data_IF_786976270193
#
_entry.id   IF_786976270193
#
_cell.length_a   1.000
_cell.length_b   1.000
_cell.length_c   1.000
_cell.angle_alpha   90.00
_cell.angle_beta   90.00
_cell.angle_gamma   90.00
#
_symmetry.space_group_name_H-M   'P 1'
#
loop_
_entity.id
_entity.type
_entity.pdbx_description
1 polymer ?
#
# COMPACT_ATOMS: atom_id res chain seq x y z
N UNK A 1 -45.82 -35.46 -57.95
CA UNK A 1 -44.36 -35.24 -57.60
C UNK A 1 -44.19 -34.65 -56.15
N UNK A 2 -44.17 -36.32 -55.25
CA UNK A 2 -43.17 -36.00 -54.48
C UNK A 2 -41.96 -35.05 -54.25
N UNK A 3 -42.19 -34.28 -52.98
CA UNK A 3 -40.55 -33.99 -51.80
C UNK A 3 -40.67 -33.93 -50.92
N UNK A 4 -40.17 -35.58 -50.54
CA UNK A 4 -39.76 -35.71 -49.25
C UNK A 4 -38.28 -35.43 -49.35
N UNK A 5 -38.02 -34.29 -47.85
CA UNK A 5 -36.38 -34.77 -47.57
C UNK A 5 -35.63 -33.83 -48.13
N UNK A 6 -35.03 -32.27 -47.77
CA UNK A 6 -33.63 -32.83 -46.75
C UNK A 6 -33.51 -31.59 -45.88
N UNK A 7 -32.81 -31.42 -44.92
CA UNK A 7 -32.06 -30.92 -43.35
C UNK A 7 -32.67 -29.08 -43.34
N UNK A 8 -33.28 -29.12 -42.01
CA UNK A 8 -32.73 -29.15 -40.77
C UNK A 8 -31.19 -28.74 -41.15
N UNK A 9 -30.92 -27.50 -40.50
CA UNK A 9 -29.45 -26.92 -39.98
C UNK A 9 -29.78 -25.92 -38.98
N UNK A 10 -30.36 -26.30 -38.04
CA UNK A 10 -30.55 -25.51 -36.99
C UNK A 10 -29.53 -24.51 -37.10
N UNK A 11 -29.66 -23.33 -36.94
CA UNK A 11 -28.83 -22.18 -36.22
C UNK A 11 -29.08 -22.46 -34.82
N UNK A 12 -27.75 -22.95 -34.17
CA UNK A 12 -27.14 -23.05 -32.79
C UNK A 12 -26.70 -21.32 -32.60
N UNK A 13 -27.48 -20.57 -32.52
CA UNK A 13 -27.34 -20.19 -31.70
C UNK A 13 -27.02 -20.27 -30.46
N UNK A 14 -25.25 -20.66 -30.01
CA UNK A 14 -25.55 -20.77 -28.40
C UNK A 14 -25.43 -18.97 -28.07
N UNK A 15 -26.51 -19.08 -27.04
CA UNK A 15 -26.64 -18.17 -26.12
C UNK A 15 -25.33 -18.37 -25.42
N UNK A 16 -24.42 -18.03 -25.59
CA UNK A 16 -23.08 -18.48 -24.47
C UNK A 16 -24.21 -17.56 -23.33
N UNK A 17 -24.11 -18.06 -21.89
CA UNK A 17 -24.45 -17.60 -20.34
C UNK A 17 -22.89 -16.58 -19.83
N UNK A 18 -22.56 -15.63 -20.88
CA UNK A 18 -21.91 -14.49 -19.95
C UNK A 18 -22.80 -13.67 -18.94
N UNK A 19 -22.17 -13.92 -17.73
CA UNK A 19 -22.59 -13.38 -16.95
C UNK A 19 -24.10 -13.25 -16.59
N UNK A 20 -24.78 -14.21 -15.79
CA UNK A 20 -26.16 -14.64 -15.55
C UNK A 20 -26.68 -13.56 -15.01
N UNK A 21 -27.35 -12.58 -15.51
CA UNK A 21 -28.59 -12.22 -15.22
C UNK A 21 -29.24 -11.61 -16.74
N UNK A 22 -30.57 -12.13 -17.31
CA UNK A 22 -31.57 -12.23 -18.39
C UNK A 22 -31.56 -10.40 -18.16
N UNK A 23 -31.64 -9.52 -18.87
CA UNK A 23 -32.93 -8.80 -19.83
C UNK A 23 -32.11 -8.04 -20.86
N UNK A 24 -32.83 -7.93 -21.87
CA UNK A 24 -32.36 -7.37 -23.44
C UNK A 24 -31.51 -7.01 -24.10
N UNK A 25 -32.36 -7.38 -25.75
CA UNK A 25 -31.37 -7.53 -26.18
C UNK A 25 -30.89 -6.25 -27.25
N UNK A 26 -29.46 -5.43 -27.15
CA UNK A 26 -29.12 -4.71 -27.71
C UNK A 26 -27.25 -5.36 -27.98
N UNK A 27 -28.24 -5.89 -29.49
CA UNK A 27 -27.11 -6.83 -30.65
C UNK A 27 -26.09 -5.62 -31.13
N UNK A 28 -24.86 -5.48 -30.52
CA UNK A 28 -24.10 -4.51 -30.85
C UNK A 28 -23.11 -4.78 -32.14
N UNK A 29 -22.88 -4.05 -33.03
CA UNK A 29 -22.41 -4.41 -34.39
C UNK A 29 -21.41 -6.00 -33.94
N UNK A 30 -21.44 -7.01 -35.34
CA UNK A 30 -20.64 -7.96 -34.66
C UNK A 30 -19.05 -8.13 -34.69
N UNK A 31 -18.97 -6.55 -35.44
CA UNK A 31 -16.82 -6.60 -34.96
C UNK A 31 -16.80 -6.48 -34.07
N UNK A 32 -17.72 -5.96 -33.00
CA UNK A 32 -17.83 -5.76 -31.51
C UNK A 32 -17.70 -6.59 -29.90
N UNK A 33 -18.65 -7.81 -30.30
CA UNK A 33 -18.99 -8.82 -29.79
C UNK A 33 -17.86 -9.06 -28.99
N UNK A 34 -18.58 -9.13 -27.13
CA UNK A 34 -17.36 -9.45 -26.56
C UNK A 34 -17.67 -10.71 -26.19
N UNK A 35 -16.65 -11.79 -26.98
CA UNK A 35 -16.93 -13.47 -26.77
C UNK A 35 -16.04 -13.85 -25.74
N UNK A 36 -15.32 -13.44 -24.52
CA UNK A 36 -14.60 -14.00 -23.70
C UNK A 36 -15.49 -12.94 -22.25
N UNK A 37 -14.99 -13.33 -20.80
CA UNK A 37 -15.14 -12.84 -20.05
C UNK A 37 -13.99 -13.00 -19.18
N UNK A 38 -13.98 -12.45 -17.75
CA UNK A 38 -12.60 -13.17 -16.39
C UNK A 38 -13.39 -12.53 -15.64
N UNK A 39 -12.59 -13.53 -14.45
CA UNK A 39 -12.48 -13.44 -13.25
C UNK A 39 -11.37 -13.71 -12.28
N UNK A 40 -10.63 -12.85 -11.59
CA UNK A 40 -9.88 -13.09 -10.91
C UNK A 40 -9.33 -12.83 -9.96
N UNK A 41 -9.12 -14.49 -8.82
CA UNK A 41 -8.81 -14.10 -7.41
C UNK A 41 -7.49 -13.18 -7.27
N UNK A 42 -7.13 -12.64 -6.31
CA UNK A 42 -6.43 -11.57 -5.72
C UNK A 42 -5.88 -12.20 -4.30
N UNK A 43 -4.67 -11.52 -4.26
CA UNK A 43 -4.26 -11.78 -2.44
C UNK A 43 -3.60 -10.16 -1.92
N UNK A 44 -3.67 -9.78 -1.45
CA UNK A 44 -3.17 -8.12 -0.39
C UNK A 44 -1.49 -8.81 0.02
N UNK A 45 -0.39 -9.00 -0.22
CA UNK A 45 0.90 -8.82 0.07
C UNK A 45 1.07 -8.16 1.41
N UNK A 46 1.48 -9.45 2.09
CA UNK A 46 1.49 -9.28 3.81
C UNK A 46 0.67 -8.85 4.75
N UNK A 47 -0.49 -9.29 4.42
CA UNK A 47 -1.58 -9.64 5.09
C UNK A 47 -1.42 -11.28 6.18
N UNK A 48 -0.97 -10.86 7.65
CA UNK A 48 -0.68 -11.29 8.34
C UNK A 48 -1.54 -13.16 8.64
N UNK A 49 -1.15 -14.13 7.60
CA UNK A 49 -1.50 -15.22 7.30
C UNK A 49 -0.86 -15.72 6.35
N UNK A 50 0.25 -17.11 6.66
CA UNK A 50 0.35 -18.21 6.25
C UNK A 50 -0.72 -18.68 5.27
N UNK A 51 -0.35 -19.61 4.25
CA UNK A 51 -0.98 -19.84 3.12
C UNK A 51 -2.67 -20.30 3.11
N UNK A 52 -3.64 -19.53 2.85
CA UNK A 52 -4.86 -19.62 2.82
C UNK A 52 -5.59 -19.22 4.53
N UNK A 53 -5.07 -18.34 4.78
CA UNK A 53 -5.89 -17.31 6.04
C UNK A 53 -5.36 -16.07 5.92
N UNK A 54 -5.45 -14.71 5.02
CA UNK A 54 -5.72 -13.45 5.58
C UNK A 54 -6.40 -13.34 6.04
N UNK A 55 -6.88 -12.75 7.37
CA UNK A 55 -7.96 -12.06 7.82
C UNK A 55 -8.76 -11.02 6.99
N UNK A 56 -8.35 -10.62 5.64
CA UNK A 56 -8.95 -10.43 5.09
C UNK A 56 -9.70 -11.47 3.95
N UNK A 57 -10.77 -11.65 5.00
CA UNK A 57 -11.91 -12.35 4.15
C UNK A 57 -12.78 -10.35 3.89
N UNK A 58 -13.76 -10.42 2.87
CA UNK A 58 -14.22 -9.91 2.60
C UNK A 58 -15.58 -9.56 3.57
N UNK A 59 -15.92 -10.30 3.86
CA UNK A 59 -16.94 -10.65 4.93
C UNK A 59 -16.38 -10.75 6.43
N UNK A 60 -15.18 -10.86 6.69
CA UNK A 60 -15.02 -10.76 8.49
C UNK A 60 -14.91 -9.31 9.00
N UNK A 61 -15.26 -9.37 10.43
CA UNK A 61 -15.21 -7.95 11.09
C UNK A 61 -13.69 -7.72 11.13
N UNK A 62 -13.48 -7.05 10.71
CA UNK A 62 -12.15 -5.83 10.84
C UNK A 62 -11.08 -6.37 9.16
N UNK A 63 -11.74 -6.97 8.43
CA UNK A 63 -11.24 -6.60 6.80
C UNK A 63 -11.30 -5.49 6.23
N UNK A 64 -9.49 -5.95 5.68
CA UNK A 64 -8.96 -4.58 4.75
C UNK A 64 -9.52 -4.65 2.99
N UNK A 65 -10.10 -5.80 2.74
CA UNK A 65 -11.00 -5.70 1.89
C UNK A 65 -12.24 -5.14 1.89
N UNK A 66 -13.04 -4.09 1.36
CA UNK A 66 -13.96 -3.52 1.10
C UNK A 66 -14.51 -3.27 0.56
N UNK A 67 -14.29 -2.59 -0.75
CA UNK A 67 -14.61 -2.53 -2.34
C UNK A 67 -13.62 -3.16 -3.74
N UNK A 68 -13.66 -3.79 -3.99
CA UNK A 68 -12.86 -4.51 -5.67
C UNK A 68 -13.29 -3.52 -6.95
N UNK A 69 -12.06 -3.49 -7.50
CA UNK A 69 -12.04 -2.72 -8.94
C UNK A 69 -11.12 -3.84 -9.88
N UNK A 70 -11.97 -4.04 -11.24
CA UNK A 70 -11.09 -4.28 -12.31
C UNK A 70 -11.57 -3.92 -13.63
N UNK A 71 -10.01 -3.46 -14.01
CA UNK A 71 -9.89 -3.00 -15.31
C UNK A 71 -9.45 -3.95 -16.53
N UNK A 72 -10.01 -3.57 -17.30
CA UNK A 72 -10.03 -4.95 -18.78
C UNK A 72 -9.19 -3.98 -19.61
N UNK A 73 -8.13 -3.86 -20.22
CA UNK A 73 -7.60 -3.22 -21.25
C UNK A 73 -7.41 -3.36 -22.81
N UNK A 74 -7.49 -2.97 -24.10
CA UNK A 74 -7.08 -4.02 -24.88
C UNK A 74 -5.66 -4.06 -25.41
N UNK A 75 -4.90 -5.03 -25.86
CA UNK A 75 -3.59 -5.78 -26.20
C UNK A 75 -3.88 -5.83 -27.54
N UNK A 76 -4.77 -5.52 -28.31
CA UNK A 76 -4.51 -6.25 -29.85
C UNK A 76 -5.73 -7.24 -29.71
N UNK A 77 -6.24 -7.78 -28.53
CA UNK A 77 -7.93 -8.46 -28.72
C UNK A 77 -9.02 -7.73 -29.77
N UNK A 78 -8.67 -6.85 -29.77
CA UNK A 78 -9.63 -5.72 -30.51
C UNK A 78 -9.37 -4.67 -31.15
N UNK A 79 -9.19 -5.19 -32.93
CA UNK A 79 -8.57 -4.49 -33.68
C UNK A 79 -8.99 -2.98 -34.10
N UNK A 80 -10.29 -2.39 -33.87
CA UNK A 80 -10.64 -1.58 -33.97
C UNK A 80 -10.56 -0.37 -32.99
N UNK A 81 -10.21 -1.12 -31.59
CA UNK A 81 -9.55 -0.22 -30.67
C UNK A 81 -8.22 -0.08 -30.08
N UNK A 82 -7.17 1.39 -29.78
CA UNK A 82 -6.28 1.37 -29.87
C UNK A 82 -6.06 0.23 -28.79
N UNK A 83 -4.45 0.20 -28.91
CA UNK A 83 -3.81 -0.30 -27.72
C UNK A 83 -3.80 0.15 -26.46
N UNK A 84 -4.36 -0.24 -25.13
CA UNK A 84 -4.24 0.29 -24.39
C UNK A 84 -5.91 1.42 -24.11
N UNK A 85 -6.23 0.77 -25.03
CA UNK A 85 -7.79 1.60 -24.44
C UNK A 85 -8.77 0.65 -23.51
N UNK A 86 -9.39 1.26 -22.89
CA UNK A 86 -10.16 0.28 -22.11
C UNK A 86 -11.43 -0.06 -22.21
N UNK A 87 -11.68 -1.46 -22.54
CA UNK A 87 -12.46 -2.38 -22.98
C UNK A 87 -13.75 -2.62 -21.75
N UNK A 88 -13.73 -2.75 -20.37
CA UNK A 88 -14.41 -2.37 -19.30
C UNK A 88 -13.48 -2.28 -17.89
N UNK A 89 -14.74 -1.43 -17.03
CA UNK A 89 -14.59 -1.41 -15.50
C UNK A 89 -15.22 -1.97 -14.96
N UNK A 90 -15.40 -2.66 -14.08
CA UNK A 90 -16.30 -3.11 -12.94
C UNK A 90 -15.90 -2.86 -11.48
N UNK A 91 -16.80 -2.56 -10.36
CA UNK A 91 -16.77 -2.19 -8.96
C UNK A 91 -17.54 -2.71 -8.50
N UNK A 92 -17.12 -3.61 -7.50
CA UNK A 92 -18.04 -4.73 -6.36
C UNK A 92 -17.73 -4.51 -4.81
N UNK A 93 -19.09 -4.49 -4.18
CA UNK A 93 -18.26 -4.33 -2.66
C UNK A 93 -17.98 -5.66 -2.24
N UNK A 94 -16.92 -5.83 -1.74
CA UNK A 94 -16.46 -7.03 -1.18
C UNK A 94 -17.51 -7.40 0.04
N UNK A 95 -17.97 -8.57 -0.48
CA UNK A 95 -19.14 -9.46 0.24
C UNK A 95 -19.27 -11.15 0.50
N UNK A 96 -18.02 -11.47 -0.82
CA UNK A 96 -17.44 -13.04 -0.90
C UNK A 96 -16.85 -13.42 0.20
N UNK A 97 -16.75 -14.70 0.95
CA UNK A 97 -15.58 -15.44 1.41
C UNK A 97 -14.37 -15.39 0.15
N UNK A 98 -14.31 -15.20 -0.47
CA UNK A 98 -12.86 -14.96 -1.39
C UNK A 98 -12.68 -14.11 -2.03
N UNK A 99 -11.72 -13.26 -2.05
CA UNK A 99 -11.35 -12.25 -2.62
C UNK A 99 -11.30 -12.32 -4.31
N UNK A 100 -11.86 -12.13 -4.57
CA UNK A 100 -12.71 -12.32 -6.19
C UNK A 100 -12.94 -11.19 -7.21
N UNK A 101 -12.87 -10.54 -8.12
CA UNK A 101 -13.28 -9.52 -9.17
C UNK A 101 -14.68 -10.18 -8.87
N UNK A 102 -15.48 -9.51 -9.76
CA UNK A 102 -16.71 -9.18 -10.29
C UNK A 102 -16.13 -10.22 -11.63
N UNK A 103 -17.03 -10.80 -12.44
CA UNK A 103 -16.91 -11.27 -14.10
C UNK A 103 -17.51 -10.47 -14.39
N UNK A 104 -16.31 -9.57 -15.66
CA UNK A 104 -16.08 -8.84 -16.44
C UNK A 104 -15.81 -9.03 -17.72
N UNK A 105 -17.20 -8.18 -18.75
CA UNK A 105 -17.14 -8.88 -20.17
C UNK A 105 -15.44 -8.35 -21.01
N UNK A 106 -15.18 -8.93 -21.80
CA UNK A 106 -13.56 -8.55 -22.40
C UNK A 106 -14.06 -9.31 -23.64
N UNK A 107 -12.87 -9.11 -24.50
CA UNK A 107 -12.66 -9.86 -25.48
C UNK A 107 -11.66 -11.25 -25.93
N UNK A 108 -12.09 -12.09 -26.49
CA UNK A 108 -10.97 -13.34 -26.90
C UNK A 108 -9.64 -12.50 -27.74
N UNK A 109 -8.17 -13.05 -27.05
CA UNK A 109 -7.34 -12.66 -27.71
C UNK A 109 -5.93 -11.60 -26.33
N UNK A 110 -5.43 -10.58 -26.48
CA UNK A 110 -4.22 -10.28 -25.86
C UNK A 110 -5.18 -8.92 -25.06
N UNK A 111 -4.78 -9.14 -24.01
CA UNK A 111 -5.29 -8.03 -23.08
C UNK A 111 -4.56 -7.55 -22.00
N UNK A 112 -4.49 -6.36 -21.28
CA UNK A 112 -3.79 -5.83 -20.24
C UNK A 112 -4.91 -5.62 -18.85
N UNK A 113 -4.78 -6.16 -17.91
CA UNK A 113 -5.57 -6.08 -16.53
C UNK A 113 -4.88 -5.48 -15.22
N UNK A 114 -5.83 -4.51 -14.71
CA UNK A 114 -5.79 -3.73 -13.65
C UNK A 114 -6.10 -4.01 -12.52
N UNK A 115 -5.96 -4.66 -11.62
CA UNK A 115 -6.80 -4.91 -9.66
C UNK A 115 -6.71 -3.84 -8.44
N UNK A 116 -7.79 -3.26 -8.57
CA UNK A 116 -7.23 -2.05 -7.08
C UNK A 116 -8.41 -2.72 -6.15
N UNK A 117 -7.98 -2.64 -4.84
CA UNK A 117 -8.79 -2.42 -4.01
C UNK A 117 -8.78 -1.61 -3.00
N UNK A 118 -10.54 -1.14 -2.38
CA UNK A 118 -10.86 0.05 -2.02
C UNK A 118 -10.18 1.51 -2.77
N UNK A 119 -10.52 1.53 -3.84
CA UNK A 119 -10.46 2.71 -4.77
C UNK A 119 -11.39 3.89 -3.86
N UNK A 120 -10.67 4.69 -4.38
CA UNK A 120 -11.74 6.22 -3.64
C UNK A 120 -12.65 6.25 -4.33
N UNK A 121 -14.30 7.34 -4.57
CA UNK A 121 -15.00 7.32 -5.46
C UNK A 121 -14.63 7.71 -6.51
N UNK A 122 -14.83 7.74 -7.83
CA UNK A 122 -14.79 8.46 -8.93
C UNK A 122 -13.41 8.96 -8.82
N UNK A 123 -12.27 8.06 -8.64
CA UNK A 123 -10.67 8.13 -9.07
C UNK A 123 -10.58 7.27 -10.59
N UNK A 124 -11.16 7.19 -11.11
CA UNK A 124 -11.43 6.51 -12.26
C UNK A 124 -12.35 7.04 -13.14
N UNK A 125 -13.11 8.49 -12.86
CA UNK A 125 -14.13 8.83 -13.93
C UNK A 125 -13.48 9.60 -14.82
N UNK A 126 -13.96 9.41 -16.42
CA UNK A 126 -13.17 9.61 -17.47
C UNK A 126 -12.31 9.36 -18.14
N UNK A 127 -11.34 8.38 -17.11
CA UNK A 127 -10.25 7.42 -17.44
C UNK A 127 -10.93 6.92 -18.24
N UNK A 128 -10.71 6.31 -19.64
CA UNK A 128 -10.71 5.44 -20.43
C UNK A 128 -9.13 4.60 -21.63
N UNK A 129 -8.42 5.01 -20.90
CA UNK A 129 -6.89 4.18 -21.08
C UNK A 129 -6.37 3.97 -19.81
N UNK A 130 -5.41 2.71 -20.26
CA UNK A 130 -4.53 2.04 -19.42
C UNK A 130 -3.15 3.31 -18.11
N UNK A 131 -3.14 4.16 -19.35
CA UNK A 131 -1.86 4.82 -19.10
C UNK A 131 -3.40 6.25 -18.32
N UNK A 132 -4.14 6.57 -18.78
CA UNK A 132 -5.26 7.64 -18.05
C UNK A 132 -5.17 6.69 -16.50
N UNK A 133 -5.85 5.47 -16.12
CA UNK A 133 -5.65 4.61 -14.74
C UNK A 133 -4.34 4.92 -14.06
N UNK A 134 -3.32 4.88 -14.70
CA UNK A 134 -1.75 4.62 -13.93
C UNK A 134 -1.53 6.22 -13.41
N UNK A 135 -2.49 7.02 -14.64
CA UNK A 135 -2.17 8.20 -14.08
C UNK A 135 -3.41 8.68 -13.02
N UNK A 136 -3.82 8.10 -12.55
CA UNK A 136 -5.28 8.08 -11.62
C UNK A 136 -4.64 8.68 -10.08
N UNK A 137 -4.78 9.55 -9.52
CA UNK A 137 -4.45 9.94 -8.42
C UNK A 137 -5.33 10.07 -7.53
N UNK A 138 -4.74 9.11 -6.03
CA UNK A 138 -5.94 9.18 -4.73
C UNK A 138 -5.30 10.09 -3.83
N UNK A 139 -6.22 11.12 -3.46
CA UNK A 139 -6.00 11.90 -2.43
C UNK A 139 -6.60 12.01 -1.07
N UNK A 140 -7.80 10.62 -1.05
CA UNK A 140 -8.18 10.23 0.01
C UNK A 140 -7.37 9.90 1.55
N UNK A 141 -8.50 10.27 2.31
CA UNK A 141 -7.48 10.27 3.79
C UNK A 141 -7.31 8.70 3.93
N UNK A 142 -6.61 8.37 4.83
CA UNK A 142 -5.40 7.42 4.80
C UNK A 142 -6.56 6.69 5.81
N UNK A 143 -7.02 5.88 5.53
CA UNK A 143 -7.62 4.28 6.33
C UNK A 143 -6.74 3.13 6.85
N UNK A 144 -6.23 3.11 7.46
CA UNK A 144 -5.21 1.77 7.78
C UNK A 144 -6.49 0.76 7.87
N UNK A 145 -7.49 0.76 8.19
CA UNK A 145 -8.64 -0.41 8.24
C UNK A 145 -8.82 -1.02 6.99
N UNK A 146 -9.50 0.19 6.18
CA UNK A 146 -8.99 -0.50 4.52
C UNK A 146 -8.31 0.08 3.69
N UNK A 147 -7.01 -0.12 3.63
CA UNK A 147 -6.05 0.88 2.71
C UNK A 147 -6.11 1.28 1.60
N UNK A 148 -6.08 1.60 0.24
CA UNK A 148 -5.99 1.39 -1.22
C UNK A 148 -4.39 0.39 -1.36
N UNK A 149 -5.49 -0.26 -2.28
CA UNK A 149 -4.53 -1.87 -2.63
C UNK A 149 -4.31 -1.80 -4.04
N UNK A 150 -3.05 -1.94 -4.76
CA UNK A 150 -3.24 -1.80 -6.64
C UNK A 150 -2.26 -3.74 -6.89
N UNK A 151 -2.14 -3.67 -8.03
CA UNK A 151 -1.71 -4.29 -8.53
C UNK A 151 -0.86 -3.56 -9.79
N UNK A 152 0.05 -4.72 -10.15
CA UNK A 152 1.26 -4.54 -11.63
C UNK A 152 -0.20 -4.49 -12.67
N UNK A 153 0.51 -3.80 -14.00
CA UNK A 153 -0.28 -4.12 -15.05
C UNK A 153 -0.09 -5.59 -15.37
N UNK A 154 -1.30 -6.48 -15.61
CA UNK A 154 -0.95 -8.21 -15.80
C UNK A 154 -1.47 -8.24 -17.40
N UNK A 155 -0.84 -9.19 -17.88
CA UNK A 155 -0.88 -9.36 -19.44
C UNK A 155 -1.52 -10.67 -19.11
N UNK A 156 -2.99 -11.25 -20.06
CA UNK A 156 -3.10 -12.42 -19.70
C UNK A 156 -3.78 -12.52 -21.55
N UNK A 157 -3.94 -13.50 -22.22
CA UNK A 157 -4.32 -13.94 -23.96
C UNK A 157 -5.54 -14.84 -23.46
N UNK A 158 -6.62 -13.92 -23.76
CA UNK A 158 -8.16 -14.75 -23.05
C UNK A 158 -8.31 -15.60 -24.33
N UNK A 159 -9.30 -16.85 -23.75
CA UNK A 159 -9.91 -17.30 -25.26
C UNK A 159 -11.82 -17.37 -25.01
N UNK A 160 -12.48 -17.45 -26.28
CA UNK A 160 -14.02 -17.25 -25.91
C UNK A 160 -14.39 -18.18 -24.80
N UNK A 161 -14.93 -17.73 -24.52
CA UNK A 161 -15.66 -17.99 -22.89
C UNK A 161 -15.04 -17.60 -21.78
N UNK A 162 -15.51 -18.00 -20.83
CA UNK A 162 -15.13 -17.44 -19.23
C UNK A 162 -13.73 -18.22 -19.26
N UNK A 163 -12.93 -17.23 -18.57
CA UNK A 163 -11.59 -17.07 -18.32
C UNK A 163 -11.36 -16.79 -16.81
N UNK A 164 -10.97 -17.55 -16.27
CA UNK A 164 -10.72 -17.52 -14.86
C UNK A 164 -8.85 -17.45 -14.14
N UNK A 165 -9.02 -16.76 -13.49
CA UNK A 165 -7.38 -16.33 -12.90
C UNK A 165 -7.67 -16.98 -11.36
N UNK A 166 -6.91 -18.06 -10.69
CA UNK A 166 -6.13 -18.38 -9.53
C UNK A 166 -5.53 -19.56 -9.44
N UNK A 167 -4.43 -19.51 -8.29
CA UNK A 167 -3.65 -20.27 -7.77
C UNK A 167 -4.36 -21.82 -7.83
N UNK A 168 -5.96 -21.39 -7.43
CA UNK A 168 -6.78 -22.89 -6.67
C UNK A 168 -7.76 -22.51 -7.71
N UNK A 169 -7.83 -22.55 -9.29
CA UNK A 169 -9.19 -22.27 -9.69
C UNK A 169 -10.00 -22.98 -9.91
N UNK A 170 -9.70 -24.67 -9.49
CA UNK A 170 -10.63 -25.53 -9.73
C UNK A 170 -11.70 -25.54 -8.45
N UNK A 171 -11.49 -25.13 -7.26
CA UNK A 171 -11.72 -25.14 -6.06
C UNK A 171 -12.44 -23.70 -5.81
N UNK A 172 -11.62 -22.56 -6.39
CA UNK A 172 -12.68 -21.14 -6.44
C UNK A 172 -13.60 -20.81 -7.36
N UNK A 173 -12.96 -21.68 -8.14
CA UNK A 173 -13.97 -21.69 -9.77
C UNK A 173 -14.31 -22.51 -10.33
N UNK A 174 -15.42 -23.32 -9.64
CA UNK A 174 -15.56 -24.84 -10.39
C UNK A 174 -16.17 -25.10 -11.90
N UNK A 175 -16.37 -23.63 -12.20
CA UNK A 175 -17.09 -23.87 -13.65
C UNK A 175 -15.84 -22.42 -14.18
N UNK A 176 -15.35 -22.81 -15.34
CA UNK A 176 -14.72 -22.19 -16.15
C UNK A 176 -14.33 -22.90 -17.48
N UNK A 177 -14.29 -22.12 -18.52
CA UNK A 177 -13.25 -22.61 -19.67
C UNK A 177 -11.94 -22.95 -19.82
N UNK A 178 -11.35 -21.71 -19.33
CA UNK A 178 -10.22 -21.41 -19.61
C UNK A 178 -9.53 -20.90 -18.27
N UNK A 179 -8.40 -21.09 -17.85
CA UNK A 179 -7.65 -21.26 -16.63
C UNK A 179 -6.40 -20.76 -16.44
N UNK A 180 -6.35 -19.60 -16.02
CA UNK A 180 -4.87 -19.22 -15.55
C UNK A 180 -4.21 -19.77 -13.99
N UNK A 181 -3.36 -19.84 -13.67
CA UNK A 181 -2.86 -20.52 -12.47
C UNK A 181 -2.32 -19.73 -11.74
N UNK A 182 -2.36 -17.94 -11.56
CA UNK A 182 -1.70 -17.24 -11.00
C UNK A 182 -2.90 -16.53 -9.70
N UNK A 183 -2.66 -16.29 -8.92
CA UNK A 183 -3.85 -15.08 -8.23
C UNK A 183 -2.76 -13.40 -8.40
N UNK A 184 -3.84 -12.71 -8.92
CA UNK A 184 -3.25 -11.23 -8.94
C UNK A 184 -2.61 -10.50 -7.21
N UNK A 185 -1.33 -10.29 -7.45
CA UNK A 185 -1.24 -9.23 -6.18
C UNK A 185 -1.25 -8.05 -6.31
N UNK A 186 -1.77 -7.88 -5.05
CA UNK A 186 -2.23 -6.43 -4.89
C UNK A 186 -1.59 -5.61 -3.42
N UNK A 187 -0.87 -4.59 -3.68
CA UNK A 187 0.33 -4.33 -2.72
C UNK A 187 -0.70 -2.68 -2.16
N UNK A 188 -0.37 -2.64 -0.48
CA UNK A 188 -1.21 -1.06 0.06
C UNK A 188 -0.20 -0.33 -0.69
N UNK A 189 -0.63 1.16 -1.40
CA UNK A 189 -0.34 2.21 -1.47
C UNK A 189 0.18 3.08 -0.24
N UNK A 190 0.08 2.62 1.00
CA UNK A 190 0.60 3.31 2.30
C UNK A 190 1.47 2.19 2.88
N UNK A 191 2.60 3.20 3.39
CA UNK A 191 3.41 2.27 4.50
C UNK A 191 3.02 2.71 5.98
N UNK A 192 3.77 1.82 6.83
CA UNK A 192 3.70 1.94 8.20
C UNK A 192 4.86 2.54 8.77
N UNK A 193 4.65 3.55 9.55
CA UNK A 193 6.11 3.70 10.56
C UNK A 193 5.68 3.71 11.98
N UNK A 194 6.58 2.62 12.45
CA UNK A 194 5.92 2.23 14.27
C UNK A 194 7.23 2.77 14.94
N UNK A 195 7.35 3.75 15.77
CA UNK A 195 7.90 4.19 16.76
C UNK A 195 7.42 2.96 17.74
N UNK A 196 8.61 1.80 17.47
CA UNK A 196 8.03 0.90 18.71
C UNK A 196 9.16 1.11 19.96
N UNK A 197 9.65 1.38 20.11
CA UNK A 197 10.45 2.37 21.03
C UNK A 197 10.73 3.46 21.32
N UNK A 198 11.47 3.50 22.90
CA UNK A 198 12.12 5.07 23.44
C UNK A 198 13.08 4.16 24.48
N UNK A 199 14.40 4.88 24.33
CA UNK A 199 15.29 4.43 25.07
C UNK A 199 16.11 5.49 25.64
N UNK A 200 15.83 6.07 26.81
CA UNK A 200 17.10 7.40 27.52
C UNK A 200 18.30 6.52 27.75
N UNK A 201 19.35 6.86 27.31
CA UNK A 201 20.71 6.53 27.20
C UNK A 201 21.68 7.85 26.93
N UNK A 202 21.90 8.76 28.46
CA UNK A 202 21.93 10.19 27.75
C UNK A 202 23.70 9.62 27.96
N UNK A 203 24.37 11.03 27.46
CA UNK A 203 25.90 11.19 27.94
C UNK A 203 26.43 11.18 28.80
N UNK A 204 27.62 11.22 29.10
CA UNK A 204 27.83 11.72 30.73
C UNK A 204 27.59 13.20 30.63
N UNK A 205 27.25 14.04 30.17
CA UNK A 205 27.15 15.66 30.32
C UNK A 205 26.11 16.20 30.55
N UNK A 206 24.92 14.69 30.40
CA UNK A 206 23.25 14.63 30.52
C UNK A 206 22.91 13.86 30.99
N UNK A 207 23.66 12.82 32.03
CA UNK A 207 23.54 11.71 32.74
C UNK A 207 22.68 12.20 34.02
N UNK A 208 23.03 13.23 34.77
CA UNK A 208 22.73 13.38 36.13
C UNK A 208 21.23 13.67 35.91
N UNK A 209 20.48 13.02 36.86
CA UNK A 209 18.84 13.33 37.34
C UNK A 209 18.44 13.22 35.83
N UNK A 210 18.71 12.77 34.89
CA UNK A 210 18.19 12.62 33.29
C UNK A 210 16.61 12.15 33.07
N UNK A 211 15.73 12.81 32.91
CA UNK A 211 14.63 12.65 32.85
C UNK A 211 14.16 13.20 31.07
N UNK A 212 13.22 12.22 30.35
CA UNK A 212 12.25 12.55 29.19
C UNK A 212 10.80 12.57 29.67
N UNK A 213 10.51 13.54 29.17
CA UNK A 213 8.90 13.55 29.06
C UNK A 213 8.22 13.73 27.73
N UNK A 214 7.96 12.64 27.17
CA UNK A 214 7.44 12.85 25.76
C UNK A 214 5.93 13.41 25.50
N UNK A 215 5.76 14.31 24.99
CA UNK A 215 4.42 15.03 25.00
C UNK A 215 3.63 14.79 23.44
N UNK A 216 4.13 14.69 21.96
CA UNK A 216 4.07 14.16 21.01
C UNK A 216 4.77 13.32 20.29
N UNK A 217 4.66 12.56 19.17
CA UNK A 217 5.13 12.11 18.16
C UNK A 217 4.17 12.36 16.76
N UNK A 218 5.17 13.27 16.13
CA UNK A 218 4.34 13.24 14.13
C UNK A 218 5.32 12.78 13.44
N UNK A 219 4.87 12.88 12.20
CA UNK A 219 5.49 12.69 10.60
C UNK A 219 5.98 13.94 10.20
N UNK A 220 6.51 14.48 10.05
CA UNK A 220 6.99 15.45 8.75
C UNK A 220 7.41 15.45 7.51
N UNK A 221 6.98 16.10 6.82
CA UNK A 221 7.35 15.74 5.22
C UNK A 221 6.21 14.77 4.31
N UNK A 222 5.45 14.60 4.79
CA UNK A 222 4.66 13.32 4.06
C UNK A 222 3.98 13.57 2.90
N UNK A 223 3.37 12.89 2.29
CA UNK A 223 3.19 13.03 0.67
C UNK A 223 0.94 13.12 0.89
N UNK A 224 0.32 14.23 0.34
CA UNK A 224 -0.86 13.99 0.60
C UNK A 224 -1.67 13.25 -0.11
N UNK A 225 -1.25 12.52 -1.43
CA UNK A 225 -1.78 12.07 -2.07
C UNK A 225 -0.62 10.92 -3.08
N UNK A 226 -0.92 9.97 -4.00
CA UNK A 226 -0.19 9.06 -4.62
C UNK A 226 -1.10 8.73 -6.29
N UNK A 227 -0.04 8.02 -6.65
CA UNK A 227 -1.18 7.36 -7.87
C UNK A 227 -1.39 5.95 -7.37
N UNK A 228 -2.43 5.69 -7.91
CA UNK A 228 -3.55 4.36 -7.57
C UNK A 228 -2.32 2.92 -8.03
N UNK A 229 -2.28 3.08 -9.38
CA UNK A 229 -1.25 2.57 -9.82
C UNK A 229 0.29 2.81 -10.08
N UNK A 230 1.49 1.75 -9.91
CA UNK A 230 2.66 2.18 -10.10
C UNK A 230 2.96 1.81 -11.71
N UNK A 231 4.75 1.63 -11.87
CA UNK A 231 5.09 1.00 -12.65
C UNK A 231 4.37 -0.55 -13.06
N UNK A 232 4.58 -0.69 -14.61
CA UNK A 232 4.87 -2.09 -15.02
C UNK A 232 5.45 -3.09 -14.13
N UNK A 233 6.12 -3.37 -12.84
CA UNK A 233 6.31 -4.10 -12.29
C UNK A 233 5.74 -4.28 -11.09
N UNK A 234 5.69 -5.65 -10.72
CA UNK A 234 5.07 -5.49 -8.88
C UNK A 234 5.87 -5.09 -7.71
N UNK A 235 5.23 -4.88 -6.90
CA UNK A 235 5.47 -3.56 -5.53
C UNK A 235 6.24 -2.71 -5.84
N UNK A 236 6.00 -2.20 -7.11
CA UNK A 236 7.03 -0.76 -7.46
C UNK A 236 6.12 0.41 -6.42
N UNK A 237 7.07 1.47 -6.71
CA UNK A 237 6.92 2.96 -6.44
C UNK A 237 5.85 3.38 -7.12
N UNK A 238 4.48 4.26 -6.08
CA UNK A 238 3.21 4.90 -6.52
C UNK A 238 3.20 6.58 -5.95
N UNK A 239 4.88 7.13 -5.99
CA UNK A 239 4.86 8.45 -5.78
C UNK A 239 4.03 8.96 -6.60
N UNK A 240 3.70 10.34 -6.99
CA UNK A 240 2.95 11.42 -7.47
C UNK A 240 4.19 12.25 -7.44
N UNK A 241 4.76 12.42 -8.62
CA UNK A 241 6.01 13.54 -8.69
C UNK A 241 5.88 15.07 -8.74
N UNK A 242 4.57 15.09 -8.50
CA UNK A 242 4.09 16.88 -8.98
C UNK A 242 4.78 17.38 -8.04
N UNK A 243 5.17 19.00 -8.27
CA UNK A 243 6.33 19.58 -7.28
C UNK A 243 5.81 19.58 -5.97
N UNK A 244 3.80 20.18 -5.68
CA UNK A 244 3.66 20.56 -4.62
C UNK A 244 2.83 19.41 -3.62
N UNK A 245 3.38 18.30 -3.61
CA UNK A 245 3.26 17.10 -2.84
C UNK A 245 3.27 16.97 -1.47
N UNK A 246 4.15 16.91 -1.12
CA UNK A 246 4.78 17.23 0.17
C UNK A 246 4.53 18.43 0.94
N UNK A 247 3.42 17.54 2.76
CA UNK A 247 3.30 18.67 3.32
C UNK A 247 4.49 18.71 4.78
N UNK A 248 4.71 19.47 4.71
CA UNK A 248 6.18 19.91 5.89
C UNK A 248 5.88 19.16 7.86
N UNK A 249 4.19 19.52 7.98
CA UNK A 249 4.25 19.48 9.44
C UNK A 249 5.16 19.75 10.98
N UNK A 250 5.79 20.55 10.31
CA UNK A 250 7.19 20.96 11.13
C UNK A 250 6.48 21.44 12.58
N UNK A 251 5.28 21.68 12.75
CA UNK A 251 4.66 22.19 14.40
C UNK A 251 3.61 21.22 14.82
N UNK A 252 3.91 19.52 14.20
CA UNK A 252 3.24 18.79 14.76
C UNK A 252 1.73 19.04 14.91
N UNK A 253 0.86 19.40 13.63
CA UNK A 253 -0.44 19.81 13.96
C UNK A 253 -1.52 18.81 14.14
N UNK A 254 -2.69 18.90 15.11
CA UNK A 254 -3.54 18.37 15.24
C UNK A 254 -4.00 17.48 14.06
N UNK A 255 -4.10 15.91 13.97
CA UNK A 255 -4.49 14.97 12.46
C UNK A 255 -3.94 14.00 12.65
N UNK A 256 -4.10 12.95 11.79
CA UNK A 256 -4.16 11.52 11.38
C UNK A 256 -1.96 11.12 11.63
N UNK A 257 -1.42 12.49 11.31
CA UNK A 257 0.26 12.64 11.51
C UNK A 257 0.78 12.98 12.70
N UNK A 258 -0.28 13.04 13.86
CA UNK A 258 0.15 14.11 15.06
C UNK A 258 0.02 12.96 16.24
N UNK A 259 0.30 12.21 17.26
CA UNK A 259 -0.46 11.62 18.48
C UNK A 259 0.50 12.80 19.53
N UNK A 260 -0.45 13.27 20.36
CA UNK A 260 -0.25 14.11 21.12
C UNK A 260 -0.77 13.03 22.54
N UNK A 261 0.39 13.14 23.58
CA UNK A 261 0.55 12.24 24.69
C UNK A 261 1.53 12.26 25.52
N UNK A 262 1.31 12.00 27.20
CA UNK A 262 2.47 12.00 28.36
C UNK A 262 3.06 10.79 28.59
N UNK A 263 4.64 10.62 27.64
CA UNK A 263 4.97 9.55 28.12
C UNK A 263 5.91 10.00 29.26
N UNK A 264 6.37 9.48 30.68
CA UNK A 264 7.63 9.68 31.33
C UNK A 264 8.64 8.34 31.28
N UNK A 265 9.84 8.85 30.83
CA UNK A 265 11.18 8.18 30.72
C UNK A 265 11.62 8.96 32.00
N UNK A 266 12.36 7.58 32.70
CA UNK A 266 13.39 8.02 33.61
C UNK A 266 13.78 6.58 33.71
N UNK A 267 15.31 6.71 33.97
CA UNK A 267 16.17 5.62 34.35
C UNK A 267 17.27 5.96 33.47
N UNK A 268 18.63 6.29 34.06
CA UNK A 268 19.22 6.27 33.21
C UNK A 268 20.08 4.78 32.87
N UNK A 269 19.56 3.92 31.98
CA UNK A 269 20.04 2.41 31.60
C UNK A 269 19.36 1.93 30.22
N UNK A 270 19.51 1.37 29.74
CA UNK A 270 19.49 0.58 28.47
C UNK A 270 18.06 -0.11 28.25
N UNK A 271 16.73 0.58 29.27
CA UNK A 271 15.58 -0.22 28.87
C UNK A 271 14.72 0.08 28.36
N UNK A 272 14.40 -0.52 27.26
CA UNK A 272 13.28 -0.18 26.03
C UNK A 272 12.09 0.25 26.37
N UNK A 273 11.09 1.70 26.77
CA UNK A 273 10.38 2.17 26.49
C UNK A 273 9.10 1.81 25.74
N UNK A 274 8.20 0.71 25.78
CA UNK A 274 7.11 0.25 24.11
C UNK A 274 6.13 1.98 23.93
N UNK A 275 6.76 2.68 23.03
CA UNK A 275 5.96 4.11 22.94
C UNK A 275 4.84 4.25 23.19
N UNK A 276 3.81 4.89 23.21
CA UNK A 276 2.46 4.96 23.51
C UNK A 276 2.43 5.83 21.73
N UNK A 277 1.13 5.33 21.28
CA UNK A 277 0.67 5.80 20.10
C UNK A 277 1.44 5.97 19.16
N UNK A 278 2.29 5.04 18.74
CA UNK A 278 3.58 5.26 18.18
C UNK A 278 3.45 4.67 16.66
N UNK A 279 2.25 4.01 16.17
CA UNK A 279 1.98 3.97 14.93
C UNK A 279 1.45 5.08 14.11
N UNK A 280 1.88 5.17 12.48
CA UNK A 280 1.84 6.11 11.84
C UNK A 280 1.67 5.48 10.23
N UNK A 281 0.45 5.81 9.69
CA UNK A 281 0.27 5.38 8.58
C UNK A 281 1.00 6.85 7.88
N UNK A 282 1.65 6.56 5.97
CA UNK A 282 1.72 7.61 5.49
C UNK A 282 1.64 6.89 4.09
N UNK A 283 1.76 7.72 3.13
CA UNK A 283 1.39 7.47 1.36
C UNK A 283 3.16 7.67 0.92
N UNK A 284 3.11 6.73 -0.11
CA UNK A 284 5.15 6.15 -0.63
C UNK A 284 5.27 7.97 -1.16
N UNK A 285 6.32 7.77 -0.32
CA UNK A 285 7.57 9.02 -0.70
C UNK A 285 9.00 8.02 -0.91
N UNK A 286 9.23 6.93 -1.85
CA UNK A 286 10.23 6.42 -1.83
C UNK A 286 11.32 6.93 -3.17
N UNK A 287 12.13 7.17 -3.14
CA UNK A 287 13.28 7.29 -4.25
C UNK A 287 14.48 6.34 -4.32
N UNK A 288 14.58 6.20 -5.36
CA UNK A 288 15.66 5.75 -5.91
C UNK A 288 17.02 6.06 -5.50
N UNK A 289 17.56 7.02 -5.22
CA UNK A 289 18.21 8.50 -4.91
C UNK A 289 18.06 8.31 -4.14
N UNK A 290 19.19 8.57 -2.92
CA UNK A 290 18.84 9.81 -1.51
C UNK A 290 18.13 11.00 -1.68
N UNK A 291 17.02 11.29 -1.12
CA UNK A 291 16.17 12.34 -0.97
C UNK A 291 17.51 13.81 -0.14
N UNK A 292 17.66 14.71 -1.34
CA UNK A 292 19.16 15.69 -0.84
C UNK A 292 18.36 16.90 -0.60
N UNK A 293 16.96 16.59 -0.01
CA UNK A 293 16.34 17.86 0.81
C UNK A 293 15.39 17.69 1.92
N UNK A 294 16.14 17.51 2.89
CA UNK A 294 15.47 17.49 4.27
C UNK A 294 13.84 17.37 4.08
N UNK A 295 13.56 18.74 3.26
CA UNK A 295 12.28 19.09 3.58
C UNK A 295 11.31 18.65 2.60
N UNK A 296 11.67 17.33 1.85
CA UNK A 296 11.10 16.29 0.97
C UNK A 296 11.19 15.05 1.94
N UNK A 297 12.20 14.88 2.71
CA UNK A 297 12.28 13.20 3.25
C UNK A 297 11.51 12.89 4.48
N UNK A 298 10.40 12.02 4.06
CA UNK A 298 9.64 12.05 5.58
C UNK A 298 10.90 11.73 6.80
N UNK A 299 10.28 12.25 7.70
CA UNK A 299 10.83 12.35 9.26
C UNK A 299 9.81 11.55 9.85
N UNK A 300 9.97 10.93 10.55
CA UNK A 300 9.75 10.51 12.24
C UNK A 300 9.98 11.53 13.13
N UNK A 301 9.23 12.65 14.30
CA UNK A 301 9.44 13.61 15.08
C UNK A 301 9.23 13.36 16.45
N UNK A 302 9.75 13.15 17.48
CA UNK A 302 9.66 13.06 18.81
C UNK A 302 9.63 14.49 19.49
N UNK A 303 9.04 15.09 20.15
CA UNK A 303 8.97 16.03 20.81
C UNK A 303 8.42 15.57 22.46
N UNK A 304 9.24 16.56 23.37
CA UNK A 304 8.96 16.40 24.57
C UNK A 304 9.72 17.68 25.41
N UNK A 305 9.92 17.24 26.73
CA UNK A 305 10.82 17.85 27.54
C UNK A 305 11.69 17.24 28.20
N UNK A 306 13.02 17.58 28.10
CA UNK A 306 14.65 16.92 28.70
C UNK A 306 14.90 17.83 30.08
N UNK A 307 15.18 17.21 31.01
CA UNK A 307 15.71 17.38 31.84
C UNK A 307 16.59 16.89 32.78
N UNK A 308 17.92 17.68 32.86
CA UNK A 308 19.00 17.17 34.05
C UNK A 308 19.73 17.69 34.42
N UNK A 309 20.69 17.50 35.48
CA UNK A 309 21.33 18.23 36.21
C UNK A 309 23.10 18.72 35.60
N UNK A 310 23.19 19.95 35.09
CA UNK A 310 24.66 19.68 34.36
C UNK A 310 26.18 20.01 35.72
N UNK A 311 27.19 19.78 35.12
CA UNK A 311 28.24 20.28 35.82
C UNK A 311 28.60 20.85 37.12
N UNK A 312 27.84 22.11 36.82
CA UNK A 312 27.91 23.15 37.68
C UNK A 312 26.87 23.33 38.97
N UNK A 313 25.97 21.74 39.18
CA UNK A 313 24.94 21.38 39.77
C UNK A 313 23.82 21.96 39.68
N UNK A 314 23.15 23.02 38.35
CA UNK A 314 21.80 23.70 37.97
C UNK A 314 21.15 22.42 37.37
N UNK A 315 20.07 22.40 37.43
CA UNK A 315 18.92 21.99 36.89
C UNK A 315 19.07 22.58 35.38
N UNK A 316 18.63 22.13 34.15
CA UNK A 316 18.90 22.39 32.56
C UNK A 316 17.09 21.74 32.72
N UNK A 317 16.59 22.26 31.87
CA UNK A 317 15.50 22.12 31.19
C UNK A 317 15.14 22.25 29.98
N UNK A 318 15.43 21.59 28.53
CA UNK A 318 15.26 21.77 27.37
C UNK A 318 13.33 21.25 27.25
N UNK A 319 12.64 22.99 27.05
CA UNK A 319 11.03 21.99 27.31
C UNK A 319 10.77 21.97 25.56
N UNK A 320 9.53 21.60 24.91
CA UNK A 320 9.50 21.52 23.68
C UNK A 320 10.15 20.68 22.47
N UNK A 321 11.17 20.36 23.01
CA UNK A 321 12.27 20.17 22.22
C UNK A 321 12.36 18.79 21.40
N UNK A 322 12.74 18.55 20.05
CA UNK A 322 12.85 17.89 18.75
C UNK A 322 14.07 16.92 18.36
N UNK A 323 13.50 15.78 18.41
CA UNK A 323 14.48 14.59 18.08
C UNK A 323 13.57 13.96 16.45
N UNK A 324 14.80 14.13 15.64
CA UNK A 324 14.11 13.79 13.97
C UNK A 324 14.47 13.16 13.70
N UNK A 325 14.08 11.62 12.90
CA UNK A 325 14.40 10.44 12.42
C UNK A 325 14.13 10.95 10.77
N UNK A 326 14.77 11.28 10.06
CA UNK A 326 14.54 10.89 8.40
C UNK A 326 14.02 9.76 8.32
N UNK A 327 13.16 9.05 7.49
CA UNK A 327 13.22 7.79 7.33
C UNK A 327 13.85 7.10 6.39
N UNK A 328 15.03 6.13 6.54
CA UNK A 328 15.51 5.40 5.35
C UNK A 328 16.07 6.44 4.20
N UNK A 329 16.72 7.70 4.43
CA UNK A 329 17.21 8.18 4.14
C UNK A 329 18.65 8.43 3.82
N UNK A 330 19.43 8.23 5.27
CA UNK A 330 20.57 8.18 5.11
C UNK A 330 21.74 6.86 4.60
N UNK A 331 21.09 5.96 4.55
CA UNK A 331 21.62 4.69 4.03
C UNK A 331 20.59 4.32 2.92
N UNK A 332 20.71 3.40 1.89
CA UNK A 332 19.70 2.73 1.00
C UNK A 332 19.54 1.52 2.08
N UNK A 333 18.39 1.45 2.23
CA UNK A 333 17.99 0.31 2.37
C UNK A 333 18.19 -1.33 2.05
N UNK A 334 19.53 -2.04 2.95
CA UNK A 334 19.04 -3.56 2.14
C UNK A 334 18.35 -4.54 1.85
N UNK A 335 18.14 -5.52 0.63
CA UNK A 335 17.25 -5.72 0.05
C UNK A 335 16.43 -6.09 0.40
N UNK A 336 15.17 -5.72 0.50
CA UNK A 336 13.99 -5.64 1.36
C UNK A 336 12.80 -7.21 0.08
N UNK A 337 12.46 -7.74 0.93
CA UNK A 337 12.22 -9.14 0.52
C UNK A 337 10.71 -9.98 1.06
N UNK A 338 9.67 -10.04 0.75
CA UNK A 338 8.81 -10.72 1.30
C UNK A 338 8.89 -12.35 1.49
N UNK A 339 8.01 -13.09 2.16
CA UNK A 339 7.32 -14.12 2.11
C UNK A 339 6.90 -14.61 0.72
N UNK A 340 6.78 -13.80 -0.22
CA UNK A 340 5.83 -14.24 -1.56
C UNK A 340 6.60 -13.84 -2.79
N UNK A 341 8.17 -13.90 -2.28
CA UNK A 341 9.00 -13.83 -3.49
C UNK A 341 9.14 -13.04 -4.01
N UNK A 342 8.33 -11.90 -3.56
CA UNK A 342 8.65 -9.83 -4.13
C UNK A 342 9.99 -9.60 -3.30
N UNK A 343 11.24 -9.73 -4.28
CA UNK A 343 12.60 -9.13 -3.91
C UNK A 343 12.91 -7.94 -4.30
N UNK A 344 13.66 -6.78 -3.88
CA UNK A 344 14.70 -5.73 -4.44
C UNK A 344 13.78 -4.50 -4.77
N UNK A 345 13.31 -4.08 -3.81
CA UNK A 345 13.79 -2.38 -3.73
C UNK A 345 14.38 -2.05 -2.88
N UNK A 346 15.60 -1.56 -3.40
CA UNK A 346 16.66 -1.13 -2.73
C UNK A 346 16.13 0.31 -3.01
N UNK A 347 16.06 1.03 -1.95
CA UNK A 347 14.86 2.64 -2.41
C UNK A 347 15.69 3.27 -0.78
N UNK A 348 15.13 4.81 -1.38
CA UNK A 348 15.18 5.92 0.30
C UNK A 348 13.83 6.01 0.17
N UNK A 349 13.74 6.65 1.86
CA UNK A 349 12.57 7.39 1.43
C UNK A 349 11.53 6.45 2.22
N UNK A 350 10.37 6.48 2.12
CA UNK A 350 9.08 5.44 2.90
C UNK A 350 8.17 5.00 1.30
N UNK A 351 8.94 3.35 1.26
CA UNK A 351 8.01 2.63 -0.05
C UNK A 351 6.96 2.25 0.61
N UNK A 352 5.80 2.25 -0.37
CA UNK A 352 4.57 1.52 -0.30
C UNK A 352 4.78 0.32 0.26
N UNK A 353 3.72 0.07 1.24
CA UNK A 353 3.35 -1.57 1.78
C UNK A 353 4.83 -2.13 2.53
N UNK A 354 5.22 -1.33 3.30
CA UNK A 354 6.35 -1.60 4.23
C UNK A 354 6.57 -0.85 5.44
N UNK A 355 7.10 -1.73 6.86
CA UNK A 355 6.39 -1.06 7.58
C UNK A 355 8.12 -1.01 8.15
N UNK A 356 8.08 0.09 9.02
CA UNK A 356 9.61 1.10 9.05
C UNK A 356 9.55 0.87 10.40
N UNK A 357 10.02 -0.23 11.40
CA UNK A 357 10.31 -0.12 12.62
C UNK A 357 11.19 0.47 13.53
N UNK A 358 10.85 1.29 14.45
CA UNK A 358 11.76 2.66 14.69
C UNK A 358 12.12 2.34 16.36
N UNK A 359 13.19 2.46 16.75
CA UNK A 359 14.01 2.09 18.03
C UNK A 359 14.58 3.37 18.36
N UNK A 360 14.11 4.26 18.72
CA UNK A 360 14.55 5.35 19.43
C UNK A 360 15.72 5.58 20.53
N UNK A 361 16.99 6.13 20.40
CA UNK A 361 17.72 6.16 21.73
C UNK A 361 17.73 7.65 21.91
N UNK A 362 17.39 8.29 22.74
CA UNK A 362 17.74 9.61 23.07
C UNK A 362 18.75 9.81 23.98
N UNK A 363 19.68 10.64 23.64
CA UNK A 363 20.94 10.60 24.59
C UNK A 363 21.58 11.90 24.94
N UNK A 364 20.87 13.18 24.48
CA UNK A 364 20.85 14.17 24.94
C UNK A 364 19.60 15.03 24.76
N UNK A 365 19.80 16.78 25.07
CA UNK A 365 18.47 17.73 24.91
C UNK A 365 18.23 17.44 23.53
N UNK A 366 17.02 17.66 23.26
CA UNK A 366 16.36 17.71 21.43
C UNK A 366 16.89 18.97 21.22
N UNK A 367 16.80 19.14 20.00
CA UNK A 367 17.00 20.62 18.94
C UNK A 367 15.35 21.73 19.22
N UNK A 368 15.46 22.75 19.20
CA UNK A 368 14.65 24.09 19.00
C UNK A 368 13.91 24.11 17.95
N UNK A 369 14.62 23.54 16.76
CA UNK A 369 13.27 23.37 15.53
C UNK A 369 13.99 21.95 14.72
N UNK A 370 12.75 20.99 14.73
CA UNK A 370 12.69 19.69 14.20
C UNK A 370 13.04 19.70 12.96
N UNK A 371 13.77 20.78 11.83
CA UNK A 371 14.21 20.52 10.71
C UNK A 371 15.96 21.22 10.80
N UNK A 372 16.32 21.37 11.72
CA UNK A 372 17.59 21.62 12.09
C UNK A 372 18.02 21.08 13.27
N UNK A 373 18.16 19.52 13.54
CA UNK A 373 18.79 18.94 14.43
C UNK A 373 20.21 19.34 14.75
N UNK A 374 20.03 19.89 16.27
CA UNK A 374 21.67 19.92 16.78
C UNK A 374 22.68 18.98 16.68
N UNK A 375 23.67 18.97 16.85
CA UNK A 375 24.84 18.00 17.59
C UNK A 375 24.54 18.04 19.11
N UNK A 376 23.78 18.00 20.04
CA UNK A 376 23.02 18.00 21.17
C UNK A 376 22.14 17.32 21.29
N UNK A 377 20.96 17.15 20.20
CA UNK A 377 20.33 16.61 20.03
C UNK A 377 20.27 15.20 18.93
N UNK A 378 20.88 14.37 20.14
CA UNK A 378 21.38 13.22 19.52
C UNK A 378 20.53 12.04 20.08
N UNK A 379 19.88 11.51 18.53
CA UNK A 379 18.85 10.66 18.69
C UNK A 379 19.54 9.33 17.51
N UNK A 380 20.07 8.11 17.97
CA UNK A 380 20.21 7.26 17.67
C UNK A 380 19.19 6.75 17.18
N UNK A 381 18.58 6.22 15.92
CA UNK A 381 17.42 5.09 15.43
C UNK A 381 18.01 3.84 14.70
N UNK A 382 17.60 2.65 15.42
CA UNK A 382 17.72 1.89 14.69
C UNK A 382 16.34 1.76 13.82
N UNK A 383 16.53 1.63 12.73
CA UNK A 383 15.13 1.43 11.33
C UNK A 383 15.04 0.02 10.90
N UNK A 384 14.49 -1.00 11.15
CA UNK A 384 14.15 -2.44 11.00
C UNK A 384 13.21 -2.04 9.80
N UNK A 385 13.35 -2.24 8.74
CA UNK A 385 12.44 -2.40 7.35
C UNK A 385 11.72 -3.81 7.50
N UNK A 386 10.57 -3.95 7.72
CA UNK A 386 10.05 -4.92 7.10
C UNK A 386 9.04 -4.96 6.30
N UNK A 387 8.86 -5.89 5.49
CA UNK A 387 7.40 -6.41 4.90
C UNK A 387 6.32 -6.17 5.67
N UNK A 388 5.33 -5.45 5.06
CA UNK A 388 3.78 -5.52 5.95
C UNK A 388 3.61 -7.02 5.90
N UNK A 389 2.94 -7.00 7.61
CA UNK A 389 2.64 -7.81 7.90
C UNK A 389 3.57 -9.81 7.60
N UNK A 390 4.89 -8.94 8.21
CA UNK A 390 5.66 -9.96 8.84
C UNK A 390 6.04 -9.25 10.46
N UNK A 391 5.80 -10.46 11.23
CA UNK A 391 6.10 -10.01 12.75
C UNK A 391 7.57 -9.84 12.77
N UNK A 392 8.22 -9.01 13.39
CA UNK A 392 9.43 -9.14 14.01
C UNK A 392 9.75 -9.88 15.06
N UNK A 393 10.13 -10.77 14.15
CA UNK A 393 10.76 -11.54 15.18
C UNK A 393 11.64 -11.39 16.29
N UNK A 394 11.72 -10.76 17.20
CA UNK A 394 12.19 -9.36 18.80
C UNK A 394 13.58 -10.58 18.72
N UNK A 395 14.68 -10.21 18.31
CA UNK A 395 15.93 -11.02 18.80
C UNK A 395 16.59 -11.07 19.96
N UNK A 396 15.79 -10.40 20.97
CA UNK A 396 16.48 -10.89 22.41
C UNK A 396 15.43 -12.28 22.34
N UNK A 397 15.97 -13.27 21.94
CA UNK A 397 15.00 -14.56 22.66
C UNK A 397 16.53 -15.39 22.88
N UNK A 398 17.28 -15.44 23.46
CA UNK A 398 17.74 -15.77 24.59
C UNK A 398 18.60 -15.23 25.52
#
# INVERSE_FOLDING_TARGET
>A
MKFQNLIYATMVACAFSACSNDDDPNIPDPAQELDATLTVAFNAVGSNGSGLKSQTKSNAQGSEVGKIGIAVFNDGAMTNMATGALINYKERIANTVTDTTDCIDAKEGAVKVLVVVNPSENVFQGKTTLEGFKEAISAADLNSAQPLMASATISYNLKKGRNVASANSETVFPVADNRFTDNIKVFRNVANIDLESITLKPRADFATNAKLVVSKAFIMHYRSNVKVFGAATAWCPVVNDASDNIVSNSTGAEGIYTHSFSQDITGTNEVKVSAKDGEFFVYDNSSSTRIASVEKATALVIQGTYTYTASNGQTVTSKDAYWTVYINNNEVANNVTNDSGYTNLSHFGVLRNVKYVINATITGPGSDDPETPTGAASITSNIEIVPWGTVALNPDID
#
